data_IF_941071435425
#
_entry.id   IF_941071435425
#
_cell.length_a   1.000
_cell.length_b   1.000
_cell.length_c   1.000
_cell.angle_alpha   90.00
_cell.angle_beta   90.00
_cell.angle_gamma   90.00
#
_symmetry.space_group_name_H-M   'P 1'
#
loop_
_entity.id
_entity.type
_entity.pdbx_description
1 polymer ?
#
# COMPACT_ATOMS: atom_id res chain seq x y z
N UNK A 1 20.17 2.76 40.96
CA UNK A 1 19.80 2.20 40.53
C UNK A 1 18.40 2.58 39.79
N UNK A 2 19.01 2.02 38.16
CA UNK A 2 17.61 2.57 37.13
C UNK A 2 17.15 0.64 37.89
N UNK A 3 16.06 0.72 37.67
CA UNK A 3 15.07 -0.20 37.76
C UNK A 3 14.91 -0.27 36.01
N UNK A 4 15.53 -0.89 35.15
CA UNK A 4 15.65 -1.86 33.94
C UNK A 4 14.13 -2.29 34.49
N UNK A 5 12.91 -2.26 33.83
CA UNK A 5 11.45 -3.00 33.84
C UNK A 5 11.75 -3.38 32.19
N UNK A 6 12.32 -4.98 32.28
CA UNK A 6 12.63 -5.11 31.13
C UNK A 6 10.93 -5.72 30.57
N UNK A 7 10.84 -5.19 29.08
CA UNK A 7 9.12 -4.92 28.65
C UNK A 7 8.78 -6.51 28.33
N UNK A 8 8.02 -7.18 28.69
CA UNK A 8 7.21 -8.13 28.17
C UNK A 8 6.92 -8.36 26.96
N UNK A 9 7.59 -9.27 26.08
CA UNK A 9 7.32 -9.52 24.78
C UNK A 9 6.04 -10.07 24.59
N UNK A 10 5.24 -9.11 23.22
CA UNK A 10 4.14 -10.02 22.95
C UNK A 10 4.07 -10.76 22.06
N UNK A 11 5.14 -10.56 20.79
CA UNK A 11 5.40 -11.39 19.70
C UNK A 11 6.48 -11.26 19.21
N UNK A 12 7.24 -12.41 18.38
CA UNK A 12 8.57 -12.33 17.79
C UNK A 12 8.30 -11.85 16.60
N UNK A 13 9.00 -10.78 15.97
CA UNK A 13 9.15 -10.84 14.15
C UNK A 13 10.43 -11.74 14.25
N UNK A 14 10.44 -12.66 13.27
CA UNK A 14 12.17 -13.04 12.74
C UNK A 14 12.29 -12.92 11.57
N UNK A 15 13.59 -12.03 11.35
CA UNK A 15 14.11 -11.36 10.07
C UNK A 15 14.81 -12.33 9.87
N UNK A 16 14.76 -12.70 7.85
CA UNK A 16 15.76 -13.49 7.77
C UNK A 16 16.22 -12.93 6.36
N UNK A 17 17.23 -12.74 6.13
CA UNK A 17 18.31 -11.99 5.20
C UNK A 17 18.36 -13.48 3.68
N UNK A 18 17.62 -13.26 2.97
CA UNK A 18 17.47 -14.54 2.20
C UNK A 18 17.94 -13.64 0.61
N UNK A 19 18.66 -11.99 0.49
CA UNK A 19 19.17 -11.57 -0.40
C UNK A 19 20.23 -12.20 -1.54
N UNK A 20 21.19 -12.78 -1.06
CA UNK A 20 21.94 -13.53 -1.74
C UNK A 20 22.96 -12.16 -1.97
N UNK A 21 23.12 -11.27 -0.99
CA UNK A 21 24.50 -10.12 -1.71
C UNK A 21 25.46 -10.72 -0.92
N UNK A 22 26.65 -10.39 -1.21
CA UNK A 22 27.83 -11.01 -1.15
C UNK A 22 28.19 -9.74 0.09
N UNK A 23 28.00 -9.90 1.19
CA UNK A 23 28.21 -9.68 2.65
C UNK A 23 29.56 -8.87 2.93
N UNK A 24 30.46 -9.38 1.88
CA UNK A 24 31.79 -8.59 1.99
C UNK A 24 31.48 -7.29 1.24
N UNK A 25 31.13 -6.63 0.69
CA UNK A 25 30.49 -5.85 -0.73
C UNK A 25 28.99 -5.00 -0.36
N UNK A 26 27.95 -5.99 0.48
CA UNK A 26 26.93 -5.26 0.68
C UNK A 26 26.37 -5.57 2.34
N UNK A 27 26.09 -4.49 2.39
CA UNK A 27 25.39 -4.44 4.58
C UNK A 27 24.01 -4.07 4.16
N UNK A 28 22.92 -5.17 4.58
CA UNK A 28 21.40 -4.94 4.89
C UNK A 28 21.46 -4.85 6.49
N UNK A 29 20.68 -3.23 6.36
CA UNK A 29 20.11 -2.52 7.88
C UNK A 29 18.83 -2.68 8.22
N UNK A 30 18.29 -2.30 9.83
CA UNK A 30 17.16 -2.17 10.32
C UNK A 30 16.94 -1.06 10.83
N UNK A 31 16.15 -0.15 10.51
CA UNK A 31 16.45 0.73 11.93
C UNK A 31 15.08 0.88 12.43
N UNK A 32 14.10 0.70 13.65
CA UNK A 32 12.81 0.52 14.18
C UNK A 32 12.22 1.28 15.25
N UNK A 33 11.27 1.79 15.17
CA UNK A 33 10.82 2.66 16.31
C UNK A 33 9.13 2.18 16.50
N UNK A 34 8.75 2.14 17.81
CA UNK A 34 7.37 2.41 18.49
C UNK A 34 7.26 3.35 18.66
N UNK A 35 5.79 4.30 18.23
CA UNK A 35 5.39 5.59 19.13
C UNK A 35 4.41 5.14 20.05
N UNK A 36 4.88 5.70 21.40
CA UNK A 36 4.08 5.77 22.42
C UNK A 36 2.75 6.44 22.42
N UNK A 37 1.62 5.62 23.12
CA UNK A 37 0.30 6.28 23.36
C UNK A 37 0.25 7.44 24.00
N UNK A 38 -0.21 8.57 23.44
CA UNK A 38 -0.72 10.03 24.12
C UNK A 38 0.93 10.79 24.49
N UNK A 39 1.53 10.32 23.55
CA UNK A 39 2.85 11.38 23.71
C UNK A 39 3.36 11.08 22.34
N UNK A 40 3.79 12.41 21.61
CA UNK A 40 3.77 12.43 20.30
C UNK A 40 5.31 12.40 20.11
N UNK A 41 6.21 12.79 21.06
CA UNK A 41 7.48 12.51 21.11
C UNK A 41 8.24 11.15 21.77
N UNK A 42 7.26 10.51 22.24
CA UNK A 42 7.77 9.40 23.18
C UNK A 42 7.83 8.08 22.37
N UNK A 43 8.76 8.06 22.17
CA UNK A 43 9.51 6.34 21.07
C UNK A 43 9.57 5.33 22.02
N UNK A 44 9.80 3.93 21.34
CA UNK A 44 10.80 2.83 21.91
C UNK A 44 11.59 2.83 20.24
N UNK A 45 12.40 2.45 20.58
CA UNK A 45 13.54 2.33 19.60
C UNK A 45 14.64 1.16 19.80
N UNK A 46 14.34 0.22 18.63
CA UNK A 46 14.92 -1.07 18.58
C UNK A 46 16.48 -0.73 18.82
N UNK A 47 17.16 -2.13 19.83
CA UNK A 47 18.31 -2.21 19.91
C UNK A 47 18.66 -3.57 19.01
N UNK A 48 20.15 -3.44 19.31
CA UNK A 48 21.69 -4.38 18.69
C UNK A 48 20.62 -6.19 19.03
N UNK A 49 20.05 -5.88 20.34
CA UNK A 49 19.96 -7.31 20.72
C UNK A 49 18.44 -7.73 20.16
N UNK A 50 17.66 -6.70 19.53
CA UNK A 50 16.31 -7.19 18.96
C UNK A 50 15.47 -6.49 20.12
N UNK A 51 15.54 -5.96 20.70
CA UNK A 51 14.59 -5.69 22.28
C UNK A 51 14.41 -4.09 21.79
N UNK A 52 13.21 -3.55 22.48
CA UNK A 52 12.93 -1.76 21.96
C UNK A 52 13.06 -1.69 23.55
N UNK A 53 13.74 -0.32 23.60
CA UNK A 53 13.71 0.18 24.63
C UNK A 53 13.46 1.94 24.68
N UNK A 54 12.93 2.36 25.64
CA UNK A 54 12.31 4.16 25.62
C UNK A 54 13.35 5.00 25.09
N UNK A 55 13.16 5.85 24.57
CA UNK A 55 13.70 6.93 24.34
C UNK A 55 13.23 8.29 24.76
N UNK A 56 13.98 9.01 25.53
CA UNK A 56 13.06 9.85 26.04
C UNK A 56 13.63 11.54 25.85
N UNK A 57 13.99 11.54 24.44
CA UNK A 57 14.95 12.79 23.67
C UNK A 57 15.50 12.47 22.19
N UNK A 58 14.90 11.09 21.77
CA UNK A 58 15.60 10.74 21.03
C UNK A 58 14.74 10.81 19.40
N UNK A 59 15.44 11.92 18.51
CA UNK A 59 14.39 12.06 17.33
C UNK A 59 14.91 11.05 16.11
N UNK A 60 15.76 10.19 16.57
CA UNK A 60 16.33 9.08 15.51
C UNK A 60 16.29 7.91 16.33
N UNK A 61 16.68 6.76 14.99
CA UNK A 61 16.57 5.63 15.29
C UNK A 61 17.93 4.66 14.73
N UNK A 62 19.36 3.91 15.41
CA UNK A 62 19.84 3.48 14.66
C UNK A 62 19.66 2.68 13.69
N UNK A 63 20.80 2.56 12.73
CA UNK A 63 20.58 1.16 11.90
C UNK A 63 21.25 0.12 12.63
N UNK A 64 20.79 -1.05 12.41
CA UNK A 64 21.18 -2.20 12.95
C UNK A 64 21.71 -3.25 11.47
N UNK A 65 22.87 -3.55 11.47
CA UNK A 65 23.91 -4.87 10.60
C UNK A 65 22.72 -5.70 10.83
N UNK A 66 21.68 -6.77 9.88
CA UNK A 66 20.66 -7.19 10.27
C UNK A 66 21.59 -8.43 8.92
N UNK A 67 22.89 -8.36 8.24
CA UNK A 67 23.16 -9.16 7.54
C UNK A 67 23.78 -10.80 7.61
N UNK A 68 23.13 -11.09 9.13
CA UNK A 68 23.16 -12.36 10.34
C UNK A 68 21.57 -12.57 10.82
N UNK A 69 20.46 -12.03 10.17
CA UNK A 69 19.28 -11.87 10.52
C UNK A 69 19.08 -11.25 11.90
N UNK A 70 18.27 -10.89 12.63
CA UNK A 70 17.67 -10.33 13.86
C UNK A 70 15.98 -10.93 14.11
N UNK A 71 15.80 -11.38 15.57
CA UNK A 71 15.23 -11.79 16.09
C UNK A 71 14.74 -10.25 17.17
N UNK A 72 13.40 -10.17 16.52
CA UNK A 72 12.84 -8.58 16.95
C UNK A 72 11.55 -8.84 17.47
N UNK A 73 11.81 -8.32 19.04
CA UNK A 73 11.04 -8.67 20.43
C UNK A 73 10.03 -7.99 20.48
N UNK A 74 8.67 -7.54 19.79
CA UNK A 74 8.20 -6.89 20.33
C UNK A 74 7.20 -6.52 21.63
N UNK A 75 7.46 -5.63 21.93
CA UNK A 75 6.91 -5.34 23.44
C UNK A 75 5.31 -5.22 23.52
N UNK A 76 4.76 -6.16 24.41
CA UNK A 76 3.04 -5.68 25.04
C UNK A 76 2.76 -4.29 25.59
N UNK A 77 2.99 -3.77 24.80
CA UNK A 77 2.71 -1.95 24.95
C UNK A 77 1.47 -1.09 24.32
N UNK A 78 1.05 -0.10 25.01
CA UNK A 78 0.06 0.41 24.32
C UNK A 78 0.62 1.52 23.66
N UNK A 79 0.35 2.00 22.18
CA UNK A 79 1.26 2.97 21.41
C UNK A 79 -0.20 3.36 20.47
N UNK A 80 0.43 4.60 19.60
CA UNK A 80 -0.20 5.41 18.41
C UNK A 80 -0.50 4.74 17.27
N UNK A 81 0.00 3.75 16.79
CA UNK A 81 -0.17 2.68 15.70
C UNK A 81 1.46 3.11 14.46
N UNK A 82 1.47 4.45 14.85
CA UNK A 82 2.96 4.19 14.11
C UNK A 82 4.70 3.94 14.25
N UNK A 83 4.29 1.76 14.08
CA UNK A 83 5.14 1.65 14.35
C UNK A 83 5.83 1.33 13.09
N UNK A 84 7.29 1.28 12.83
CA UNK A 84 7.93 0.68 11.58
C UNK A 84 9.09 0.26 11.82
N UNK A 85 9.83 -0.93 10.89
CA UNK A 85 11.12 -1.73 10.79
C UNK A 85 11.51 -0.46 9.10
N UNK A 86 12.24 0.11 9.33
CA UNK A 86 12.75 0.75 8.06
C UNK A 86 13.77 -0.31 7.22
N UNK A 87 14.05 -0.83 6.43
CA UNK A 87 15.18 -1.35 5.81
C UNK A 87 16.05 -0.32 4.43
N UNK A 88 17.29 -0.94 4.39
CA UNK A 88 17.97 -0.14 3.46
C UNK A 88 18.85 -0.77 2.84
N UNK A 89 19.87 -0.95 1.93
CA UNK A 89 20.95 -1.43 1.87
C UNK A 89 22.17 -0.89 1.26
N UNK A 90 23.15 -1.40 1.55
CA UNK A 90 24.14 0.35 1.22
C UNK A 90 25.56 -1.09 0.55
N UNK A 91 26.50 0.11 0.25
CA UNK A 91 27.89 -1.22 0.02
C UNK A 91 28.17 -1.38 1.32
N UNK A 92 29.43 -1.96 2.03
CA UNK A 92 29.73 -2.27 2.90
C UNK A 92 31.03 -1.44 3.50
N UNK A 93 31.17 -0.45 2.36
CA UNK A 93 31.68 0.74 2.69
C UNK A 93 31.54 1.90 3.35
N UNK A 94 30.15 1.84 3.53
CA UNK A 94 28.45 2.67 3.89
C UNK A 94 28.46 2.24 5.15
N UNK A 95 27.89 3.05 6.13
CA UNK A 95 27.31 3.02 7.33
C UNK A 95 26.30 4.21 7.06
N UNK A 96 25.14 3.79 7.02
CA UNK A 96 23.75 4.97 6.83
C UNK A 96 23.88 5.58 8.56
N UNK A 97 23.53 7.24 7.93
CA UNK A 97 23.21 7.70 9.28
C UNK A 97 22.02 7.60 10.19
N UNK A 98 21.36 7.37 11.23
CA UNK A 98 20.46 6.98 12.04
C UNK A 98 19.17 7.86 11.15
N UNK A 99 17.88 6.84 11.50
CA UNK A 99 17.28 6.91 10.61
C UNK A 99 16.15 8.17 11.27
N UNK A 100 16.00 9.04 10.94
CA UNK A 100 15.04 10.37 11.04
C UNK A 100 13.68 9.77 11.71
N UNK A 101 12.97 9.94 13.13
CA UNK A 101 11.66 9.42 13.25
C UNK A 101 10.80 10.22 12.49
N UNK A 102 11.23 11.35 12.07
CA UNK A 102 9.69 12.11 11.15
C UNK A 102 10.21 12.06 9.80
N UNK A 103 10.60 10.84 9.17
CA UNK A 103 11.14 10.04 8.10
C UNK A 103 12.04 10.75 7.39
N UNK A 104 12.61 9.84 6.31
CA UNK A 104 12.97 10.04 4.84
C UNK A 104 12.01 11.25 4.04
N UNK A 105 12.66 11.73 2.91
CA UNK A 105 12.78 12.57 1.78
C UNK A 105 11.92 11.05 1.45
N UNK A 106 10.43 11.87 0.81
CA UNK A 106 9.67 10.64 -0.21
C UNK A 106 11.03 10.33 -1.88
N UNK A 107 11.08 9.32 -2.31
CA UNK A 107 10.76 9.01 -3.49
C UNK A 107 10.83 10.50 -4.82
N UNK A 108 11.21 10.49 -5.65
CA UNK A 108 12.79 10.42 -5.92
C UNK A 108 13.21 11.67 -5.20
N UNK A 109 14.46 10.57 -4.38
CA UNK A 109 15.36 11.52 -3.13
C UNK A 109 15.75 13.25 -4.14
N UNK A 110 14.85 14.10 -4.15
CA UNK A 110 15.31 15.67 -4.01
C UNK A 110 15.46 15.69 -2.65
N UNK A 111 16.98 16.26 -3.02
CA UNK A 111 17.94 17.18 -1.64
C UNK A 111 17.22 18.67 -1.57
N UNK A 112 16.71 18.17 -0.11
CA UNK A 112 16.52 19.32 0.65
C UNK A 112 15.02 19.62 0.88
N UNK A 113 14.34 19.87 2.12
CA UNK A 113 14.67 19.87 3.25
C UNK A 113 14.64 18.33 3.95
N UNK A 114 14.81 17.25 3.38
CA UNK A 114 14.21 15.62 3.87
C UNK A 114 15.62 14.74 4.14
N UNK A 115 15.96 14.12 4.81
CA UNK A 115 16.81 13.12 4.48
C UNK A 115 16.83 12.33 3.50
N UNK A 116 17.49 12.04 2.61
CA UNK A 116 18.10 11.03 1.75
C UNK A 116 18.63 9.59 2.40
N UNK A 117 17.86 8.60 1.75
CA UNK A 117 18.11 7.34 2.36
C UNK A 117 19.58 7.07 1.26
N UNK A 118 20.29 6.05 2.35
CA UNK A 118 21.97 5.73 1.72
C UNK A 118 21.67 4.96 0.59
N UNK A 119 20.64 4.01 0.31
CA UNK A 119 20.29 2.78 -0.47
C UNK A 119 18.91 3.15 -0.77
N UNK A 120 18.79 1.92 -1.51
CA UNK A 120 17.28 1.62 -1.47
C UNK A 120 16.43 1.05 -0.35
N UNK A 121 15.33 1.28 -0.03
CA UNK A 121 14.45 1.27 1.06
C UNK A 121 13.22 0.64 0.87
N UNK A 122 12.62 0.25 1.92
CA UNK A 122 10.93 -0.26 1.96
C UNK A 122 10.70 -0.30 3.33
N UNK A 123 9.65 -0.53 3.83
CA UNK A 123 9.01 -0.33 5.31
C UNK A 123 8.14 -1.70 5.70
N UNK A 124 8.03 -2.20 6.64
CA UNK A 124 7.31 -3.20 7.79
C UNK A 124 6.42 -2.39 8.53
N UNK A 125 5.47 -2.01 8.71
CA UNK A 125 4.23 -1.52 9.95
C UNK A 125 3.70 -2.58 10.45
N UNK A 126 3.48 -2.29 11.74
CA UNK A 126 3.35 -3.43 12.94
C UNK A 126 3.07 -2.71 13.94
N UNK A 127 2.27 -3.47 14.89
CA UNK A 127 2.10 -3.12 16.01
C UNK A 127 1.53 -4.27 17.28
N UNK A 128 1.66 -3.37 18.44
CA UNK A 128 1.16 -4.73 19.42
C UNK A 128 -0.29 -4.35 19.44
N UNK A 129 -0.76 -5.98 19.25
CA UNK A 129 -2.59 -6.56 18.88
C UNK A 129 -2.92 -5.84 17.49
N UNK A 130 -1.89 -5.41 16.34
CA UNK A 130 -2.36 -5.15 15.04
C UNK A 130 -2.24 -5.63 14.43
N UNK A 131 -2.59 -5.77 13.34
CA UNK A 131 -2.47 -6.12 12.00
C UNK A 131 -0.85 -5.31 11.28
N UNK A 132 -0.18 -6.63 10.40
CA UNK A 132 1.29 -5.79 10.39
C UNK A 132 0.59 -5.86 8.30
N UNK A 133 1.56 -5.16 8.16
CA UNK A 133 1.77 -5.08 6.29
C UNK A 133 3.42 -4.53 5.58
N UNK A 134 3.20 -5.12 4.44
CA UNK A 134 4.21 -4.41 3.79
C UNK A 134 3.40 -3.35 2.76
N UNK A 135 4.47 -2.41 2.32
CA UNK A 135 3.56 -1.37 1.61
C UNK A 135 4.37 -1.27 0.58
N UNK A 136 3.64 -0.92 -0.57
CA UNK A 136 3.99 0.26 -1.64
C UNK A 136 3.33 1.09 -2.21
N UNK A 137 2.79 2.23 -0.85
CA UNK A 137 1.70 2.78 -1.27
C UNK A 137 2.89 4.50 -1.72
N UNK A 138 4.22 3.99 -1.15
CA UNK A 138 4.27 5.43 -1.25
C UNK A 138 5.85 4.93 -2.64
N UNK A 139 6.33 4.14 -2.31
CA UNK A 139 7.22 3.45 -3.39
C UNK A 139 7.21 2.06 -3.39
N UNK A 140 7.98 0.83 -4.04
CA UNK A 140 8.55 0.36 -4.02
C UNK A 140 10.16 -0.09 -4.30
N UNK A 141 11.12 -0.17 -3.04
CA UNK A 141 12.26 -0.09 -3.13
C UNK A 141 12.82 -1.45 -2.78
N UNK A 142 12.23 -2.69 -1.90
CA UNK A 142 13.03 -3.97 -1.17
C UNK A 142 12.09 -4.58 -0.84
N UNK A 143 12.62 -5.83 -1.88
CA UNK A 143 11.53 -7.15 -2.22
C UNK A 143 11.57 -7.46 -1.03
N UNK A 144 10.39 -6.81 0.37
CA UNK A 144 10.00 -7.59 1.41
C UNK A 144 8.91 -8.41 1.09
N UNK A 145 8.79 -9.75 2.12
CA UNK A 145 7.76 -10.29 2.60
C UNK A 145 7.60 -10.88 3.83
N UNK A 146 6.37 -11.14 4.31
CA UNK A 146 6.47 -11.92 5.40
C UNK A 146 5.08 -13.12 5.54
N UNK A 147 5.01 -13.66 6.43
CA UNK A 147 4.23 -14.78 6.86
C UNK A 147 4.42 -14.89 8.66
N UNK A 148 2.85 -15.26 8.84
CA UNK A 148 2.90 -15.22 9.99
C UNK A 148 2.21 -16.91 10.41
N UNK A 149 2.70 -17.46 11.90
CA UNK A 149 2.74 -18.59 12.60
C UNK A 149 0.95 -19.29 12.28
N UNK A 150 0.74 -20.00 11.85
CA UNK A 150 -0.62 -20.59 11.25
C UNK A 150 -1.64 -19.96 10.36
N UNK A 151 -0.81 -18.93 9.59
CA UNK A 151 -1.33 -18.23 8.53
C UNK A 151 -0.42 -19.06 7.32
N UNK A 152 -1.69 -19.27 6.12
CA UNK A 152 -0.84 -20.09 4.92
C UNK A 152 -0.23 -18.96 3.74
N UNK A 153 -0.71 -17.76 4.14
CA UNK A 153 -0.16 -17.01 3.31
C UNK A 153 0.95 -16.03 3.11
N UNK A 154 1.81 -15.75 2.30
CA UNK A 154 2.45 -15.02 1.99
C UNK A 154 2.69 -13.48 1.79
N UNK A 155 2.83 -12.64 2.73
CA UNK A 155 2.19 -11.06 1.92
C UNK A 155 3.40 -10.42 1.66
N UNK A 156 3.27 -9.48 0.42
CA UNK A 156 4.80 -9.15 -0.29
C UNK A 156 5.42 -10.08 -1.24
N UNK A 157 6.42 -9.55 -1.86
CA UNK A 157 6.87 -9.46 -3.09
C UNK A 157 7.54 -11.16 -2.91
N UNK A 158 7.28 -11.97 -4.02
CA UNK A 158 7.57 -13.11 -3.84
C UNK A 158 9.03 -13.43 -5.14
N UNK A 159 9.55 -12.22 -5.83
CA UNK A 159 9.98 -12.71 -7.05
C UNK A 159 11.52 -11.86 -6.62
N UNK A 160 12.36 -12.46 -7.43
CA UNK A 160 14.10 -11.57 -7.19
C UNK A 160 13.91 -10.24 -7.60
N UNK A 161 14.23 -9.41 -6.46
CA UNK A 161 14.45 -8.39 -7.42
C UNK A 161 15.34 -7.60 -8.41
N UNK A 162 15.96 -8.36 -8.99
CA UNK A 162 16.74 -8.36 -10.42
C UNK A 162 15.31 -8.14 -11.35
N UNK A 163 14.51 -8.93 -11.37
CA UNK A 163 13.66 -9.69 -12.50
C UNK A 163 12.30 -8.10 -12.49
N UNK A 164 12.38 -7.02 -11.08
CA UNK A 164 10.78 -6.26 -11.45
C UNK A 164 11.06 -4.96 -11.80
N UNK A 165 12.67 -4.44 -11.96
CA UNK A 165 12.47 -3.28 -13.27
C UNK A 165 12.45 -4.07 -14.75
N UNK A 166 12.89 -4.99 -15.31
CA UNK A 166 12.67 -5.22 -16.46
C UNK A 166 10.54 -5.79 -16.64
N UNK A 167 10.30 -6.63 -15.72
CA UNK A 167 8.94 -6.75 -15.47
C UNK A 167 8.08 -5.66 -15.62
N UNK A 168 7.81 -4.40 -14.80
CA UNK A 168 7.69 -3.40 -14.88
C UNK A 168 7.64 -2.58 -16.19
N UNK A 169 8.57 -2.35 -17.00
CA UNK A 169 9.15 -1.38 -18.16
C UNK A 169 8.00 -2.39 -19.41
N UNK A 170 8.31 -4.02 -19.21
CA UNK A 170 7.42 -4.93 -20.18
C UNK A 170 6.04 -4.11 -20.03
N UNK A 171 5.42 -4.46 -18.75
CA UNK A 171 4.48 -4.40 -18.32
C UNK A 171 3.41 -2.77 -18.33
N UNK A 172 4.49 -1.88 -18.23
CA UNK A 172 3.54 -0.63 -18.48
C UNK A 172 3.42 -0.70 -20.09
N UNK A 173 4.52 -1.09 -20.94
CA UNK A 173 4.59 -0.82 -22.52
C UNK A 173 3.49 -1.56 -22.71
N UNK A 174 2.98 -2.70 -22.40
CA UNK A 174 2.00 -3.31 -22.88
C UNK A 174 0.37 -3.35 -22.30
N UNK A 175 0.98 -2.31 -21.60
CA UNK A 175 -0.54 -1.76 -20.30
C UNK A 175 -1.45 -0.76 -21.18
N UNK A 176 -2.26 -1.17 -21.84
CA UNK A 176 -2.88 0.34 -22.85
C UNK A 176 -3.22 1.51 -22.14
N UNK A 177 -3.01 1.87 -20.62
CA UNK A 177 -2.87 2.84 -20.02
C UNK A 177 -1.51 3.00 -19.48
N UNK A 178 -0.69 2.56 -19.66
CA UNK A 178 0.88 1.94 -19.28
C UNK A 178 1.98 3.24 -19.37
N UNK A 179 1.80 4.03 -20.73
CA UNK A 179 2.99 4.94 -20.78
C UNK A 179 3.21 5.61 -20.41
N UNK A 180 2.15 6.53 -19.32
CA UNK A 180 2.30 7.90 -18.29
C UNK A 180 3.24 6.96 -17.17
N UNK A 181 3.50 5.62 -16.90
CA UNK A 181 3.92 5.17 -15.44
C UNK A 181 4.74 4.47 -15.94
N UNK A 182 5.25 4.59 -16.90
CA UNK A 182 6.60 3.93 -17.68
C UNK A 182 8.10 5.20 -16.47
N UNK A 183 7.54 6.30 -16.48
CA UNK A 183 8.47 6.82 -15.71
C UNK A 183 8.69 6.88 -14.02
N UNK A 184 8.04 6.42 -13.66
CA UNK A 184 7.94 6.04 -12.16
C UNK A 184 8.93 4.42 -12.00
N UNK A 185 9.28 3.85 -13.14
CA UNK A 185 10.99 3.25 -12.47
C UNK A 185 12.09 4.67 -12.36
N UNK A 186 12.84 4.54 -11.60
CA UNK A 186 13.72 5.07 -10.75
C UNK A 186 14.91 4.82 -10.95
N UNK A 187 15.28 4.47 -12.10
CA UNK A 187 16.40 3.88 -12.44
C UNK A 187 18.25 4.67 -11.93
N UNK A 188 18.44 5.89 -12.34
CA UNK A 188 19.37 6.64 -12.19
C UNK A 188 19.20 8.02 -11.19
N UNK A 189 19.26 7.36 -9.63
CA UNK A 189 19.59 8.52 -8.66
C UNK A 189 21.47 8.95 -9.25
N UNK A 190 21.43 10.51 -9.87
CA UNK A 190 22.50 10.65 -10.06
C UNK A 190 23.01 12.46 -9.10
N UNK A 191 23.69 12.39 -8.39
CA UNK A 191 24.69 13.69 -8.12
C UNK A 191 24.73 13.39 -6.73
N UNK A 192 24.98 14.73 -5.95
CA UNK A 192 25.57 14.71 -4.61
C UNK A 192 24.12 14.69 -3.44
N UNK A 193 23.74 13.47 -2.81
CA UNK A 193 22.89 13.30 -1.92
C UNK A 193 21.65 12.82 -2.53
N UNK A 194 21.94 11.86 -3.56
CA UNK A 194 21.01 10.34 -3.93
C UNK A 194 21.65 9.29 -3.66
N UNK A 195 20.43 7.99 -3.58
CA UNK A 195 21.43 6.63 -3.05
C UNK A 195 21.94 6.04 -4.05
N UNK A 196 23.22 5.40 -3.50
CA UNK A 196 24.18 4.51 -4.31
C UNK A 196 22.88 3.43 -5.02
N UNK A 197 23.01 2.91 -5.89
CA UNK A 197 22.39 1.95 -6.61
C UNK A 197 23.07 0.02 -6.14
N UNK A 198 22.77 -0.31 -5.61
CA UNK A 198 22.86 -1.77 -5.23
C UNK A 198 22.80 -3.09 -6.79
N UNK A 199 24.34 -3.44 -6.91
CA UNK A 199 24.00 -4.49 -8.02
C UNK A 199 24.15 -3.76 -9.57
N UNK A 200 24.08 -2.77 -9.67
CA UNK A 200 23.50 -1.84 -11.20
C UNK A 200 22.52 -2.05 -11.15
N UNK A 201 21.04 -1.97 -10.13
CA UNK A 201 19.69 -2.45 -9.99
C UNK A 201 19.49 -0.78 -9.86
N UNK A 202 17.85 -0.75 -9.99
CA UNK A 202 17.02 0.31 -10.11
C UNK A 202 16.62 0.64 -8.95
N UNK A 203 16.25 2.30 -8.12
CA UNK A 203 16.00 2.30 -7.22
C UNK A 203 14.89 2.06 -6.38
N UNK A 204 13.84 2.55 -7.10
CA UNK A 204 12.54 2.37 -6.40
C UNK A 204 11.85 1.95 -7.74
N UNK A 205 10.55 1.66 -7.06
CA UNK A 205 9.31 1.98 -8.74
C UNK A 205 8.34 2.99 -7.84
N UNK A 206 8.43 3.88 -7.76
CA UNK A 206 7.73 5.22 -7.19
C UNK A 206 6.38 5.41 -7.71
N UNK A 207 5.65 5.63 -6.68
CA UNK A 207 4.28 5.35 -6.43
C UNK A 207 4.23 6.65 -7.31
N UNK A 208 2.43 7.38 -7.97
CA UNK A 208 2.67 8.22 -8.93
C UNK A 208 2.21 9.25 -7.60
N UNK A 209 1.77 9.55 -6.80
CA UNK A 209 1.51 10.33 -5.56
C UNK A 209 3.04 10.97 -5.21
N UNK A 210 3.94 10.26 -5.55
CA UNK A 210 5.70 10.88 -5.24
C UNK A 210 5.91 11.61 -5.78
N UNK A 211 5.78 10.70 -7.14
CA UNK A 211 6.42 11.41 -8.37
C UNK A 211 6.07 12.30 -8.41
N UNK A 212 4.61 12.92 -8.53
CA UNK A 212 3.72 13.94 -8.92
C UNK A 212 3.93 14.99 -7.85
N UNK A 213 4.59 14.91 -6.75
CA UNK A 213 4.67 15.71 -5.46
C UNK A 213 6.26 16.61 -5.96
N UNK A 214 6.80 15.56 -6.84
CA UNK A 214 8.36 16.23 -6.94
C UNK A 214 8.49 17.00 -8.69
N UNK A 215 7.53 16.14 -9.11
CA UNK A 215 7.08 16.39 -10.43
C UNK A 215 5.95 16.80 -10.68
N UNK A 216 5.33 17.89 -10.30
CA UNK A 216 3.74 18.33 -10.41
C UNK A 216 3.47 18.12 -12.24
N UNK A 217 3.73 18.59 -13.22
CA UNK A 217 3.85 18.53 -14.52
C UNK A 217 4.57 17.39 -15.28
N UNK A 218 4.45 16.31 -14.50
CA UNK A 218 4.54 15.05 -15.10
C UNK A 218 4.02 14.83 -16.05
N UNK A 219 4.16 14.28 -17.88
CA UNK A 219 3.59 14.03 -18.76
C UNK A 219 2.31 13.13 -18.58
N UNK A 220 1.35 12.90 -19.14
CA UNK A 220 1.04 11.90 -19.23
C UNK A 220 -0.18 11.10 -17.43
N UNK A 221 0.78 11.87 -16.90
CA UNK A 221 0.21 11.70 -14.91
C UNK A 221 -0.40 13.02 -14.91
N UNK A 222 0.01 14.07 -14.98
CA UNK A 222 -0.73 15.20 -14.53
C UNK A 222 -2.10 15.54 -15.26
N UNK A 223 -2.84 15.71 -14.55
CA UNK A 223 -4.62 15.53 -14.98
C UNK A 223 -4.98 14.53 -15.69
N UNK A 224 -3.92 13.13 -15.24
CA UNK A 224 -4.73 11.45 -15.56
C UNK A 224 -6.37 11.25 -15.53
N UNK A 225 -6.79 11.77 -14.22
CA UNK A 225 -7.97 11.63 -13.71
C UNK A 225 -9.28 12.48 -14.42
N UNK A 226 -8.72 13.75 -14.95
CA UNK A 226 -9.63 15.03 -14.97
C UNK A 226 -10.58 14.55 -15.62
N UNK A 227 -11.12 13.76 -16.84
CA UNK A 227 -11.94 13.16 -17.37
C UNK A 227 -12.65 12.41 -16.76
N UNK A 228 -12.05 11.40 -15.85
CA UNK A 228 -13.03 10.71 -15.00
C UNK A 228 -13.70 11.54 -13.69
N UNK A 229 -12.94 12.30 -13.46
CA UNK A 229 -13.38 13.21 -12.11
C UNK A 229 -14.81 14.21 -12.77
N UNK A 230 -14.92 14.68 -13.24
CA UNK A 230 -15.75 15.71 -14.40
C UNK A 230 -16.49 14.60 -14.90
N UNK A 231 -16.47 13.35 -15.41
CA UNK A 231 -17.79 12.52 -15.64
C UNK A 231 -18.62 11.60 -14.39
N UNK A 232 -17.91 11.68 -13.65
CA UNK A 232 -18.50 11.53 -11.96
C UNK A 232 -19.33 12.17 -11.26
N UNK A 233 -18.46 13.34 -11.41
CA UNK A 233 -19.86 14.16 -10.90
C UNK A 233 -20.53 15.15 -11.93
N UNK A 234 -21.10 14.84 -12.77
CA UNK A 234 -21.69 15.67 -13.90
C UNK A 234 -23.25 15.41 -13.42
N UNK A 235 -23.60 16.65 -13.27
CA UNK A 235 -24.70 17.26 -13.04
C UNK A 235 -25.99 16.09 -13.14
N UNK A 236 -26.57 15.95 -12.12
CA UNK A 236 -27.58 15.19 -11.51
C UNK A 236 -27.35 13.06 -11.77
N UNK A 237 -26.07 13.06 -11.98
CA UNK A 237 -25.51 11.68 -12.04
C UNK A 237 -26.07 11.27 -10.23
N UNK A 238 -26.28 9.83 -10.30
CA UNK A 238 -26.69 9.59 -9.13
C UNK A 238 -25.35 8.32 -8.30
N UNK A 239 -25.39 8.05 -7.00
CA UNK A 239 -24.98 6.62 -6.68
C UNK A 239 -25.65 6.08 -5.28
N UNK A 240 -25.32 4.89 -5.58
CA UNK A 240 -26.15 3.77 -4.70
C UNK A 240 -25.71 3.11 -3.91
N UNK A 241 -24.53 3.00 -3.04
CA UNK A 241 -24.03 2.13 -2.35
C UNK A 241 -24.42 1.81 -1.14
N UNK A 242 -23.37 0.31 -0.01
CA UNK A 242 -23.51 0.80 1.08
C UNK A 242 -21.92 0.18 1.66
N UNK A 243 -22.07 0.93 3.35
CA UNK A 243 -20.56 0.99 3.46
C UNK A 243 -20.75 -0.43 4.51
N UNK A 244 -19.71 -1.20 4.45
CA UNK A 244 -19.28 -1.91 5.14
C UNK A 244 -18.89 -1.83 6.72
N UNK A 245 -18.28 -0.67 6.63
CA UNK A 245 -17.25 -0.33 7.68
C UNK A 245 -18.04 1.09 9.05
N UNK A 246 -17.53 1.63 9.10
CA UNK A 246 -17.82 2.31 10.38
C UNK A 246 -19.34 3.44 9.62
N UNK A 247 -20.40 3.14 10.74
CA UNK A 247 -21.38 4.19 10.02
C UNK A 247 -21.85 3.00 9.05
N UNK A 248 -22.08 1.82 9.14
CA UNK A 248 -22.99 1.01 8.41
C UNK A 248 -24.14 1.54 7.57
N UNK A 249 -24.28 0.92 6.19
CA UNK A 249 -25.99 1.37 6.06
C UNK A 249 -25.87 1.71 4.41
N UNK A 250 -26.94 1.93 3.80
CA UNK A 250 -27.21 2.39 2.26
C UNK A 250 -26.83 3.91 2.73
N UNK A 251 -25.84 4.73 1.69
CA UNK A 251 -25.87 6.14 1.22
C UNK A 251 -26.18 6.24 -0.22
N UNK A 252 -27.33 7.02 -0.65
CA UNK A 252 -27.50 7.10 -1.85
C UNK A 252 -27.84 8.61 -2.39
N UNK A 253 -27.39 9.40 -2.95
CA UNK A 253 -27.46 10.89 -3.66
C UNK A 253 -27.16 11.43 -5.29
N UNK A 254 -27.25 12.51 -5.35
CA UNK A 254 -26.80 12.54 -6.61
C UNK A 254 -26.40 14.19 -6.54
N UNK A 255 -25.13 14.06 -7.80
CA UNK A 255 -24.34 15.11 -7.54
C UNK A 255 -25.03 16.54 -8.45
N UNK A 256 -24.95 17.26 -7.98
CA UNK A 256 -25.00 18.74 -8.38
C UNK A 256 -24.07 19.56 -9.42
N UNK A 257 -23.04 18.50 -9.62
CA UNK A 257 -22.23 19.27 -10.85
C UNK A 257 -20.54 19.78 -10.06
N UNK A 258 -20.34 20.14 -8.74
CA UNK A 258 -19.79 20.56 -7.98
C UNK A 258 -19.70 19.71 -6.91
N UNK A 259 -20.44 18.55 -6.33
CA UNK A 259 -20.36 17.54 -5.16
C UNK A 259 -21.51 16.95 -4.85
N UNK A 260 -21.38 15.60 -4.02
CA UNK A 260 -22.81 14.75 -4.15
C UNK A 260 -23.45 14.98 -2.41
N UNK A 261 -24.42 15.07 -2.62
CA UNK A 261 -25.00 15.33 -1.69
C UNK A 261 -25.51 13.82 -1.19
N UNK A 262 -25.33 12.80 -0.31
CA UNK A 262 -25.64 11.63 0.37
C UNK A 262 -26.16 11.27 1.14
N UNK A 263 -27.74 10.91 1.06
CA UNK A 263 -28.38 9.97 2.49
C UNK A 263 -28.11 9.17 2.66
N UNK A 264 -27.93 8.93 3.98
CA UNK A 264 -27.43 7.78 4.35
C UNK A 264 -28.53 7.57 5.63
N UNK A 265 -27.75 6.13 6.57
CA UNK A 265 -28.69 5.64 8.21
C UNK A 265 -28.86 6.99 8.64
N UNK A 266 -29.64 6.98 9.69
CA UNK A 266 -29.96 7.95 10.68
C UNK A 266 -30.16 9.15 10.39
N UNK A 267 -30.83 9.71 9.49
CA UNK A 267 -30.68 11.21 9.00
C UNK A 267 -29.73 11.65 8.53
N UNK A 268 -28.37 11.35 8.66
CA UNK A 268 -27.22 11.14 7.98
C UNK A 268 -26.97 12.05 6.81
N UNK A 269 -26.64 12.94 6.34
CA UNK A 269 -26.78 13.72 4.78
C UNK A 269 -25.17 13.86 5.02
N UNK A 270 -23.91 13.41 4.13
CA UNK A 270 -22.74 13.48 3.84
C UNK A 270 -22.73 14.37 2.49
N UNK A 271 -21.31 15.42 2.47
CA UNK A 271 -21.34 15.88 1.19
C UNK A 271 -20.16 15.57 0.65
N UNK A 272 -20.09 14.97 -0.62
CA UNK A 272 -18.71 14.73 -0.83
C UNK A 272 -18.42 15.66 -2.26
N UNK A 273 -17.30 16.72 -2.21
CA UNK A 273 -16.87 17.76 -2.69
C UNK A 273 -16.24 17.11 -4.05
N UNK A 274 -16.39 17.35 -5.79
CA UNK A 274 -15.84 16.95 -6.49
C UNK A 274 -14.06 17.65 -5.95
N UNK A 275 -13.99 18.64 -5.96
CA UNK A 275 -12.43 18.89 -5.21
C UNK A 275 -11.60 18.43 -4.36
N UNK A 276 -12.25 17.28 -4.10
CA UNK A 276 -11.38 16.26 -3.43
C UNK A 276 -10.76 15.25 -4.31
N UNK A 277 -11.36 15.12 -5.47
CA UNK A 277 -11.03 14.40 -6.37
C UNK A 277 -10.52 15.14 -7.89
N UNK A 278 -10.39 15.87 -7.69
CA UNK A 278 -9.72 16.94 -8.82
C UNK A 278 -8.23 16.90 -9.58
N UNK A 279 -8.16 16.78 -10.16
CA UNK A 279 -6.23 16.75 -11.11
C UNK A 279 -6.12 15.27 -10.67
N UNK A 280 -5.17 15.20 -10.07
CA UNK A 280 -4.08 14.19 -9.61
C UNK A 280 -4.80 13.69 -8.10
N UNK A 281 -5.50 14.30 -7.92
CA UNK A 281 -5.69 13.72 -5.87
C UNK A 281 -6.17 12.25 -5.81
N UNK A 282 -6.99 11.85 -6.94
CA UNK A 282 -6.94 10.54 -6.71
C UNK A 282 -5.82 9.21 -6.36
N UNK A 283 -4.68 9.72 -6.96
CA UNK A 283 -3.26 9.23 -6.25
C UNK A 283 -2.97 9.55 -4.88
N UNK A 284 -3.22 10.80 -4.84
CA UNK A 284 -2.86 11.70 -3.52
C UNK A 284 -3.55 10.95 -2.37
N UNK A 285 -4.80 10.94 -2.24
CA UNK A 285 -5.51 11.02 -1.13
C UNK A 285 -5.70 11.65 -0.35
N UNK A 286 -6.36 12.90 0.29
CA UNK A 286 -5.77 13.25 1.45
C UNK A 286 -7.09 12.88 2.41
N UNK A 287 -6.57 12.79 3.56
CA UNK A 287 -7.59 13.06 4.65
C UNK A 287 -7.62 14.18 5.28
N UNK A 288 -8.49 14.91 5.40
CA UNK A 288 -9.18 15.78 5.94
C UNK A 288 -9.65 15.68 7.26
N UNK A 289 -8.88 16.80 8.04
CA UNK A 289 -9.30 16.93 9.43
C UNK A 289 -10.87 17.21 9.68
N UNK A 290 -11.65 16.37 10.53
CA UNK A 290 -12.80 16.77 11.44
C UNK A 290 -13.26 18.02 11.31
N UNK A 291 -13.99 18.49 10.78
CA UNK A 291 -14.54 20.05 10.96
C UNK A 291 -14.93 20.42 12.08
N UNK A 292 -14.90 21.28 13.04
CA UNK A 292 -15.60 21.91 14.19
C UNK A 292 -17.08 21.67 14.23
N UNK A 293 -17.39 21.52 13.22
CA UNK A 293 -19.46 21.94 13.33
C UNK A 293 -19.82 20.06 12.81
N UNK A 294 -19.26 19.34 12.77
CA UNK A 294 -19.32 18.21 11.72
C UNK A 294 -19.28 17.37 12.91
N UNK A 295 -20.49 16.17 13.07
CA UNK A 295 -20.38 14.77 14.00
C UNK A 295 -19.60 13.76 13.97
N UNK A 296 -18.87 13.38 15.13
CA UNK A 296 -17.90 11.92 14.86
C UNK A 296 -18.38 11.03 14.12
N UNK A 297 -19.42 10.99 13.90
CA UNK A 297 -20.00 10.19 12.72
C UNK A 297 -20.27 10.97 11.65
N UNK A 298 -20.72 11.78 11.16
CA UNK A 298 -20.69 12.57 9.68
C UNK A 298 -19.36 12.12 9.03
N UNK A 299 -18.25 12.48 10.65
CA UNK A 299 -16.78 12.40 10.27
C UNK A 299 -16.38 11.12 9.54
N UNK A 300 -16.93 10.14 10.14
CA UNK A 300 -16.48 8.71 10.32
C UNK A 300 -17.07 8.13 8.95
N UNK A 301 -18.50 8.77 8.65
CA UNK A 301 -19.21 8.17 7.46
C UNK A 301 -18.37 9.27 6.46
N UNK A 302 -18.04 10.37 6.25
CA UNK A 302 -17.16 11.16 4.95
C UNK A 302 -16.32 9.81 4.51
N UNK A 303 -15.16 9.60 5.47
CA UNK A 303 -13.96 8.95 5.68
C UNK A 303 -14.18 7.42 4.85
N UNK A 304 -15.37 7.28 4.73
CA UNK A 304 -15.80 5.94 4.58
C UNK A 304 -16.17 5.99 2.77
N UNK A 305 -17.10 7.12 2.85
CA UNK A 305 -17.47 7.09 1.44
C UNK A 305 -16.58 7.64 0.85
N UNK A 306 -15.58 8.51 1.19
CA UNK A 306 -14.62 8.88 0.23
C UNK A 306 -13.69 7.55 -0.04
N UNK A 307 -13.06 6.79 0.58
CA UNK A 307 -11.96 6.00 0.66
C UNK A 307 -12.80 4.69 -0.74
N UNK A 308 -13.78 4.30 -0.16
CA UNK A 308 -14.97 3.92 -1.56
C UNK A 308 -14.76 4.45 -2.93
N UNK A 309 -14.53 5.83 -2.76
CA UNK A 309 -14.63 6.54 -4.13
C UNK A 309 -13.05 6.25 -4.88
N UNK A 310 -12.11 6.15 -3.44
CA UNK A 310 -11.56 6.55 -4.35
C UNK A 310 -10.16 5.37 -4.78
N UNK A 311 -10.74 4.03 -3.74
CA UNK A 311 -10.34 2.43 -4.69
C UNK A 311 -11.06 2.57 -5.54
N UNK A 312 -12.42 2.88 -5.69
CA UNK A 312 -12.87 2.87 -7.35
C UNK A 312 -12.07 3.70 -8.45
N UNK A 313 -11.44 4.65 -8.46
CA UNK A 313 -10.91 5.06 -9.15
C UNK A 313 -9.80 4.16 -9.67
N UNK A 314 -8.73 3.81 -8.73
CA UNK A 314 -8.06 3.02 -8.13
C UNK A 314 -8.06 1.80 -9.07
N UNK A 315 -9.23 1.18 -8.92
CA UNK A 315 -9.19 -0.03 -9.26
C UNK A 315 -9.88 -0.19 -10.90
N UNK A 316 -10.52 1.75 -11.15
CA UNK A 316 -11.32 1.78 -12.74
C UNK A 316 -12.54 0.86 -12.45
N UNK A 317 -13.17 1.22 -11.79
CA UNK A 317 -14.63 0.72 -11.75
C UNK A 317 -15.40 2.11 -11.05
N UNK A 318 -14.80 3.25 -11.08
CA UNK A 318 -15.26 4.09 -10.26
C UNK A 318 -16.73 4.60 -11.77
N UNK A 319 -16.81 4.99 -12.80
CA UNK A 319 -17.68 5.36 -13.51
C UNK A 319 -18.97 3.88 -14.04
N UNK A 320 -18.52 3.00 -13.61
CA UNK A 320 -19.36 1.47 -14.05
C UNK A 320 -20.35 2.09 -12.34
N UNK A 321 -20.42 2.26 -11.53
CA UNK A 321 -21.17 2.38 -9.90
C UNK A 321 -21.89 3.65 -10.27
N UNK A 322 -21.98 4.61 -11.47
CA UNK A 322 -22.68 5.79 -11.81
C UNK A 322 -23.91 5.56 -12.69
N UNK A 323 -25.19 6.20 -12.23
CA UNK A 323 -26.08 6.16 -13.29
C UNK A 323 -26.17 8.07 -13.67
N UNK A 324 -26.95 8.33 -14.68
CA UNK A 324 -27.41 9.74 -15.34
C UNK A 324 -28.48 10.02 -14.33
N UNK A 325 -29.07 11.20 -14.75
CA UNK A 325 -29.76 11.56 -13.77
C UNK A 325 -31.51 11.14 -14.40
N UNK A 326 -31.72 10.87 -15.39
CA UNK A 326 -32.61 10.16 -16.48
C UNK A 326 -32.73 8.69 -16.05
N UNK A 327 -32.64 7.95 -15.38
CA UNK A 327 -32.58 6.54 -14.82
C UNK A 327 -32.80 6.28 -12.99
N UNK A 328 -33.75 5.53 -13.48
CA UNK A 328 -33.71 5.52 -11.70
C UNK A 328 -32.58 3.81 -11.04
N UNK A 329 -31.69 5.06 -10.21
CA UNK A 329 -30.54 3.99 -9.92
C UNK A 329 -31.04 2.83 -8.92
N UNK A 330 -30.26 1.91 -8.83
CA UNK A 330 -31.00 0.26 -7.79
C UNK A 330 -30.30 0.71 -6.57
N UNK A 331 -31.00 0.00 -5.80
CA UNK A 331 -30.26 -0.29 -4.32
C UNK A 331 -28.88 -1.05 -4.69
N UNK A 332 -27.62 -0.54 -4.04
CA UNK A 332 -26.13 -1.51 -4.25
C UNK A 332 -25.43 -1.33 -5.64
N UNK A 333 -26.52 -0.14 -6.41
CA UNK A 333 -26.19 -0.82 -7.74
C UNK A 333 -24.53 -0.10 -7.92
N UNK A 334 -24.10 0.73 -7.33
CA UNK A 334 -22.48 1.31 -7.09
C UNK A 334 -21.55 0.33 -6.22
N UNK A 335 -22.33 -0.14 -5.15
CA UNK A 335 -21.39 -1.36 -4.55
C UNK A 335 -20.82 -2.56 -5.06
N UNK A 336 -22.14 -3.25 -5.92
CA UNK A 336 -22.04 -4.16 -6.87
C UNK A 336 -21.23 -3.90 -8.00
N UNK A 337 -21.15 -2.67 -8.85
CA UNK A 337 -20.45 -2.42 -9.81
C UNK A 337 -18.65 -2.30 -9.47
N UNK A 338 -18.51 -1.36 -8.08
CA UNK A 338 -17.42 -1.29 -7.45
C UNK A 338 -16.58 -2.36 -6.93
N UNK A 339 -17.37 -3.53 -6.20
CA UNK A 339 -16.67 -4.67 -6.25
C UNK A 339 -16.71 -5.92 -7.11
N UNK A 340 -17.00 -5.60 -8.21
CA UNK A 340 -16.90 -6.46 -9.73
C UNK A 340 -15.01 -6.67 -9.44
N UNK A 341 -14.49 -7.26 -9.41
CA UNK A 341 -13.69 -7.64 -9.55
C UNK A 341 -12.99 -7.88 -11.01
N UNK A 342 -13.65 -8.56 -11.78
CA UNK A 342 -13.78 -9.02 -13.40
C UNK A 342 -13.29 -7.72 -14.12
N UNK A 343 -13.97 -6.56 -13.20
CA UNK A 343 -13.87 -5.07 -14.35
C UNK A 343 -12.42 -4.28 -13.48
N UNK A 344 -12.09 -4.95 -12.68
CA UNK A 344 -10.77 -4.30 -11.70
C UNK A 344 -9.72 -4.21 -12.48
N UNK A 345 -9.26 -2.90 -12.87
CA UNK A 345 -7.86 -3.19 -13.47
C UNK A 345 -7.62 -3.59 -15.23
N UNK A 346 -8.96 -3.06 -15.56
CA UNK A 346 -8.95 -3.46 -16.97
C UNK A 346 -9.58 -1.99 -17.48
N UNK A 347 -9.15 -2.19 -19.28
CA UNK A 347 -9.97 -1.08 -19.88
C UNK A 347 -10.95 -1.34 -20.28
N UNK A 348 -12.20 -2.20 -19.72
CA UNK A 348 -13.07 -2.03 -20.22
C UNK A 348 -14.31 -1.38 -20.44
N UNK A 349 -15.18 -1.18 -21.29
CA UNK A 349 -16.14 0.28 -21.43
C UNK A 349 -17.00 0.34 -20.27
N UNK A 350 -16.63 1.57 -19.71
CA UNK A 350 -17.74 1.76 -18.61
C UNK A 350 -19.48 1.66 -18.68
N UNK A 351 -20.07 1.11 -17.89
CA UNK A 351 -21.40 1.47 -17.36
C UNK A 351 -22.09 2.63 -18.12
N UNK A 352 -21.13 3.62 -17.37
CA UNK A 352 -21.94 5.15 -17.66
C UNK A 352 -21.63 5.59 -18.88
N UNK A 353 -20.87 5.50 -19.75
CA UNK A 353 -20.61 6.66 -21.06
C UNK A 353 -19.83 5.67 -21.88
N UNK A 354 -19.77 4.46 -21.68
CA UNK A 354 -18.64 3.29 -22.17
C UNK A 354 -17.34 3.65 -23.14
N UNK A 355 -16.94 4.74 -22.55
CA UNK A 355 -15.47 4.63 -22.68
C UNK A 355 -14.67 3.86 -22.23
N UNK A 356 -13.68 3.73 -22.36
CA UNK A 356 -12.69 2.86 -22.01
C UNK A 356 -12.20 3.25 -20.42
N UNK A 357 -12.20 1.88 -19.52
CA UNK A 357 -11.83 2.50 -18.06
C UNK A 357 -10.61 2.92 -17.76
N UNK A 358 -10.29 3.80 -17.39
CA UNK A 358 -8.55 4.21 -16.67
C UNK A 358 -8.82 3.89 -15.29
N UNK A 359 -7.91 3.48 -14.70
CA UNK A 359 -7.22 2.25 -13.58
C UNK A 359 -5.82 2.91 -13.18
N UNK A 360 -5.16 2.96 -12.03
CA UNK A 360 -3.93 2.67 -11.18
C UNK A 360 -2.96 1.70 -11.93
N UNK A 361 -2.49 2.28 -13.21
CA UNK A 361 -0.91 1.06 -13.56
C UNK A 361 -0.27 1.04 -12.59
N UNK A 362 -0.01 1.66 -11.71
CA UNK A 362 1.08 1.28 -10.80
C UNK A 362 0.86 0.13 -9.71
N UNK A 363 -0.80 0.23 -9.27
CA UNK A 363 -1.24 -0.60 -8.75
C UNK A 363 -1.59 -1.81 -9.06
N UNK A 364 -2.04 -1.82 -9.95
CA UNK A 364 -1.82 -2.37 -10.99
C UNK A 364 -0.79 -3.55 -10.98
N UNK A 365 0.38 -3.25 -11.36
CA UNK A 365 1.62 -4.38 -11.32
C UNK A 365 1.95 -4.81 -10.37
N UNK A 366 1.33 -4.30 -8.88
CA UNK A 366 1.22 -5.25 -7.49
C UNK A 366 0.60 -6.93 -7.59
N UNK A 367 -0.74 -6.17 -8.05
CA UNK A 367 -2.30 -7.16 -7.76
C UNK A 367 -1.68 -8.32 -9.26
N UNK A 368 -0.94 -7.74 -10.21
CA UNK A 368 -1.42 -8.39 -11.43
C UNK A 368 -0.21 -9.14 -12.02
N UNK A 369 0.85 -8.52 -12.20
CA UNK A 369 2.06 -8.56 -12.89
C UNK A 369 2.84 -9.90 -12.30
N UNK A 370 2.83 -11.15 -13.47
CA UNK A 370 3.87 -12.65 -13.41
C UNK A 370 4.34 -11.91 -13.94
N UNK A 371 5.71 -13.25 -13.41
CA UNK A 371 6.94 -13.66 -13.95
C UNK A 371 6.89 -15.01 -14.48
N UNK A 372 7.27 -15.53 -15.85
CA UNK A 372 7.49 -17.13 -16.01
C UNK A 372 8.61 -17.61 -15.27
N UNK A 373 8.38 -18.45 -14.32
CA UNK A 373 8.94 -19.61 -13.80
C UNK A 373 8.98 -20.93 -13.98
N UNK A 374 10.26 -21.41 -14.29
CA UNK A 374 9.97 -22.47 -14.53
C UNK A 374 9.85 -24.06 -13.15
N UNK A 375 8.82 -24.72 -13.95
CA UNK A 375 8.25 -25.80 -12.73
C UNK A 375 8.45 -26.96 -12.76
N UNK A 376 9.30 -27.88 -12.42
CA UNK A 376 9.19 -29.24 -12.27
C UNK A 376 8.32 -29.83 -12.31
N UNK A 377 7.52 -30.67 -13.27
CA UNK A 377 6.64 -31.42 -13.34
C UNK A 377 7.17 -33.08 -12.92
N UNK A 378 5.80 -33.95 -12.69
CA UNK A 378 5.99 -34.95 -12.61
C UNK A 378 6.10 -36.19 -13.50
N UNK A 379 6.21 -35.47 -14.64
CA UNK A 379 6.65 -36.32 -16.24
C UNK A 379 8.12 -36.05 -16.13
N UNK A 380 8.99 -34.81 -15.76
CA UNK A 380 10.82 -34.90 -15.25
C UNK A 380 10.81 -33.16 -16.63
N UNK A 381 9.50 -33.09 -17.38
CA UNK A 381 9.65 -31.69 -18.23
C UNK A 381 9.42 -30.81 -17.97
N UNK A 382 10.45 -29.55 -17.41
CA UNK A 382 9.78 -28.51 -16.88
C UNK A 382 8.52 -27.93 -17.89
N UNK A 383 7.84 -27.20 -17.11
CA UNK A 383 6.54 -26.18 -17.84
C UNK A 383 6.91 -24.63 -16.99
N UNK A 384 6.95 -24.06 -17.91
CA UNK A 384 6.96 -22.44 -17.30
C UNK A 384 5.35 -22.10 -17.25
N UNK A 385 5.33 -21.95 -16.11
CA UNK A 385 3.58 -21.19 -15.49
C UNK A 385 4.30 -19.60 -14.65
N UNK A 386 3.40 -18.97 -14.73
CA UNK A 386 3.32 -17.25 -14.57
C UNK A 386 3.36 -17.20 -12.72
N UNK A 387 3.93 -17.09 -12.17
CA UNK A 387 4.05 -16.53 -10.55
C UNK A 387 3.53 -15.17 -10.53
N UNK A 388 2.84 -14.27 -9.87
CA UNK A 388 2.58 -13.46 -9.42
C UNK A 388 3.86 -12.98 -8.62
N UNK A 389 3.95 -11.46 -8.48
CA UNK A 389 5.26 -11.16 -8.37
C UNK A 389 5.01 -10.98 -6.57
N UNK A 390 4.02 -10.65 -6.32
CA UNK A 390 3.28 -10.79 -4.83
C UNK A 390 2.66 -12.00 -4.53
N UNK A 391 2.47 -12.20 -3.15
CA UNK A 391 1.98 -13.42 -2.99
C UNK A 391 0.18 -13.40 -3.21
N UNK A 392 -0.32 -14.34 -3.75
CA UNK A 392 -2.16 -14.03 -3.45
C UNK A 392 -2.69 -14.36 -2.36
N UNK A 393 -3.73 -14.06 -2.55
CA UNK A 393 -4.94 -14.39 -1.21
C UNK A 393 -5.24 -15.69 -1.71
N UNK A 394 -5.94 -16.07 -0.44
CA UNK A 394 -6.39 -17.34 -0.37
C UNK A 394 -7.17 -18.09 -1.11
N UNK A 395 -8.17 -17.17 -1.77
CA UNK A 395 -9.48 -17.26 -3.23
C UNK A 395 -8.09 -17.45 -4.15
N UNK A 396 -7.53 -17.01 -3.97
CA UNK A 396 -6.17 -17.51 -5.16
C UNK A 396 -6.19 -16.21 -6.38
N UNK A 397 -7.48 -15.09 -6.21
CA UNK A 397 -7.74 -14.22 -7.08
C UNK A 397 -6.95 -13.21 -7.44
N UNK A 398 -6.35 -12.61 -6.83
CA UNK A 398 -5.15 -11.44 -7.04
C UNK A 398 -3.94 -11.74 -5.86
N UNK A 399 -2.89 -11.04 -6.34
CA UNK A 399 -1.92 -10.53 -5.10
C UNK A 399 -2.38 -9.56 -4.46
N UNK A 400 -1.91 -10.25 -3.10
CA UNK A 400 -1.86 -9.28 -1.78
C UNK A 400 -0.91 -8.30 -1.89
N UNK A 401 -1.22 -6.47 -1.89
CA UNK A 401 -0.78 -5.88 -2.56
C UNK A 401 -1.00 -4.34 -2.03
N UNK A 402 -0.51 -3.11 -1.18
CA UNK A 402 -0.99 -2.27 -0.95
C UNK A 402 0.24 -1.27 -1.84
N UNK A 403 -0.72 -1.12 -3.09
CA UNK A 403 -0.43 -0.18 -4.33
C UNK A 403 -1.09 1.14 -3.86
N UNK A 404 -1.85 1.34 -3.44
CA UNK A 404 -2.07 3.11 -3.10
C UNK A 404 -2.55 3.05 -1.78
N UNK A 405 -2.94 4.21 -1.09
CA UNK A 405 -2.84 4.04 0.64
C UNK A 405 -4.42 3.79 1.25
N UNK A 406 -5.31 3.29 0.34
CA UNK A 406 -6.53 2.84 0.54
C UNK A 406 -6.66 1.78 -0.23
N UNK A 407 -5.81 0.58 -0.78
CA UNK A 407 -5.63 -0.63 -1.13
C UNK A 407 -6.33 -1.64 -0.32
N UNK A 408 -7.62 -1.19 0.66
CA UNK A 408 -7.90 -1.67 1.88
C UNK A 408 -8.74 -2.78 1.11
N UNK A 409 -9.80 -3.88 1.71
CA UNK A 409 -10.51 -4.60 1.38
C UNK A 409 -11.35 -3.27 1.40
N UNK A 410 -12.48 -3.50 0.19
CA UNK A 410 -13.39 -2.39 0.05
C UNK A 410 -14.48 -2.21 0.83
N UNK A 411 -14.13 -0.65 0.82
CA UNK A 411 -15.31 0.09 2.09
C UNK A 411 -16.54 -0.28 2.21
N UNK A 412 -17.49 -0.88 0.48
CA UNK A 412 -18.35 -1.06 0.08
C UNK A 412 -18.58 -2.37 0.60
N UNK A 413 -19.73 -2.89 0.58
CA UNK A 413 -20.59 -4.29 0.73
C UNK A 413 -20.95 -4.15 -0.51
N UNK A 414 -21.35 -5.95 -1.05
CA UNK A 414 -21.66 -6.31 -2.28
C UNK A 414 -22.31 -7.03 -2.19
N UNK A 415 -23.81 -7.11 -3.07
CA UNK A 415 -24.94 -7.72 -2.91
C UNK A 415 -24.57 -9.14 -4.07
N UNK A 416 -23.56 -9.25 -4.66
CA UNK A 416 -23.37 -10.39 -5.78
C UNK A 416 -22.79 -11.56 -5.03
N UNK A 417 -21.56 -11.08 -3.68
CA UNK A 417 -21.31 -12.08 -3.20
C UNK A 417 -21.95 -13.37 -2.10
N UNK A 418 -23.10 -13.16 -2.55
CA UNK A 418 -23.68 -14.24 -1.51
C UNK A 418 -23.44 -14.30 -0.66
N UNK A 419 -23.36 -13.62 0.79
CA UNK A 419 -23.22 -13.57 1.64
C UNK A 419 -24.31 -12.55 2.78
N UNK A 420 -25.27 -13.17 3.38
CA UNK A 420 -25.79 -12.28 4.20
C UNK A 420 -25.69 -11.28 4.77
N UNK A 421 -24.85 -11.01 4.81
CA UNK A 421 -23.11 -9.73 5.44
C UNK A 421 -22.91 -9.42 4.25
N UNK A 422 -22.95 -8.14 3.96
CA UNK A 422 -22.25 -7.21 3.21
C UNK A 422 -20.96 -6.92 3.39
N UNK A 423 -20.27 -7.78 3.71
CA UNK A 423 -18.87 -7.60 4.14
C UNK A 423 -17.97 -8.32 3.11
N UNK A 424 -16.96 -8.06 2.94
CA UNK A 424 -15.89 -8.72 2.02
C UNK A 424 -15.44 -9.86 2.58
N UNK A 425 -14.93 -10.97 1.46
CA UNK A 425 -14.85 -12.22 2.32
C UNK A 425 -12.88 -12.20 2.48
N UNK A 426 -13.23 -12.60 3.88
CA UNK A 426 -11.74 -12.61 4.27
C UNK A 426 -10.64 -13.25 3.24
N UNK A 427 -11.20 -14.82 2.53
CA UNK A 427 -10.52 -15.32 1.38
C UNK A 427 -9.68 -14.44 0.23
N UNK A 428 -10.50 -13.40 0.27
CA UNK A 428 -10.22 -12.59 -0.76
C UNK A 428 -9.55 -11.17 -0.09
N UNK A 429 -8.53 -11.37 0.97
CA UNK A 429 -7.63 -10.25 0.93
C UNK A 429 -7.25 -9.04 0.04
N UNK A 430 -7.21 -8.12 -0.12
CA UNK A 430 -6.47 -7.43 -1.05
C UNK A 430 -5.23 -6.81 -0.38
N UNK A 431 -5.22 -5.83 0.84
CA UNK A 431 -3.62 -5.44 0.96
C UNK A 431 -2.78 -6.54 1.33
N UNK A 432 -1.73 -6.32 1.05
CA UNK A 432 -0.26 -7.06 1.66
C UNK A 432 -0.46 -7.06 3.35
N UNK A 433 -0.95 -7.31 3.93
CA UNK A 433 -1.90 -6.87 5.40
C UNK A 433 -2.08 -8.47 6.15
N UNK A 434 -2.31 -8.41 7.21
CA UNK A 434 -2.61 -9.67 7.67
C UNK A 434 -4.18 -9.48 7.89
N UNK A 435 -4.92 -10.57 7.67
CA UNK A 435 -6.72 -10.04 7.94
C UNK A 435 -7.14 -10.01 9.56
N UNK A 436 -6.51 -10.30 10.43
CA UNK A 436 -6.80 -10.09 11.68
C UNK A 436 -5.49 -9.52 12.75
N UNK A 437 -5.01 -9.08 13.61
CA UNK A 437 -4.08 -8.68 14.70
C UNK A 437 -3.47 -9.85 14.93
N UNK A 438 -2.04 -9.61 14.78
CA UNK A 438 -0.88 -10.64 15.39
C UNK A 438 -0.84 -10.85 16.72
N UNK A 439 -0.90 -11.51 17.27
CA UNK A 439 -1.40 -11.59 19.12
C UNK A 439 -0.11 -12.25 19.72
N UNK A 440 -0.74 -12.05 21.46
CA UNK A 440 0.30 -13.27 22.03
C UNK A 440 1.53 -14.23 21.35
N UNK A 441 2.13 -14.60 21.33
CA UNK A 441 2.69 -15.65 20.98
C UNK A 441 2.86 -16.25 19.40
N UNK A 442 2.56 -15.36 18.78
CA UNK A 442 2.31 -15.71 16.96
C UNK A 442 3.98 -15.32 17.08
N UNK A 443 4.60 -16.19 15.78
CA UNK A 443 5.89 -15.75 15.06
C UNK A 443 5.59 -15.31 13.94
N UNK A 444 6.44 -13.93 13.33
CA UNK A 444 6.12 -13.13 11.85
C UNK A 444 7.56 -14.09 11.49
N UNK A 445 7.53 -13.96 10.69
CA UNK A 445 8.81 -14.77 9.56
C UNK A 445 8.95 -13.30 8.22
N UNK A 446 9.84 -12.65 8.58
CA UNK A 446 9.92 -11.53 7.60
C UNK A 446 11.30 -11.62 6.83
N UNK A 447 11.29 -11.20 5.68
CA UNK A 447 12.08 -11.71 4.31
C UNK A 447 12.65 -10.55 3.97
N UNK A 448 13.74 -10.52 3.69
CA UNK A 448 14.39 -9.85 2.43
C UNK A 448 14.90 -10.56 1.16
N UNK A 449 13.62 -10.31 0.84
CA UNK A 449 13.91 -11.45 -0.47
C UNK A 449 15.22 -12.05 -1.80
N UNK A 450 15.25 -12.38 -2.17
CA UNK A 450 16.76 -12.46 -3.28
C UNK A 450 17.01 -11.48 -4.16
N UNK A 451 17.96 -10.73 -4.30
CA UNK A 451 18.49 -9.84 -5.23
C UNK A 451 18.64 -10.04 -6.52
N UNK A 452 19.15 -11.45 -6.79
CA UNK A 452 19.27 -12.17 -8.35
C UNK A 452 18.67 -13.51 -7.88
N UNK A 453 17.87 -13.88 -9.03
CA UNK A 453 17.81 -15.33 -8.91
C UNK A 453 18.87 -16.05 -8.31
N UNK A 454 18.64 -17.46 -7.72
CA UNK A 454 19.50 -18.33 -7.40
C UNK A 454 20.38 -18.89 -8.40
N UNK A 455 21.45 -19.00 -8.47
CA UNK A 455 22.22 -19.96 -9.76
C UNK A 455 21.78 -21.10 -9.84
N UNK A 456 21.34 -21.72 -10.93
CA UNK A 456 20.95 -23.29 -10.81
C UNK A 456 21.84 -23.88 -11.26
#
# INVERSE_FOLDING_TARGET
>A
MSHSTTLQTLNDIIIANQSGLDSSKYTVWVAGFMQQAGDATGFYILQPDGSFAAATTTTQAQFIDINAGLTVKVPDVTNSGNNRLVFTVTKASTTPADYPLNGYTAYPFNAAPGVCPPGPYDIFEFGPNAQYDVSAVDAFGINLSFSVSGDASVYGAMVPRSTLAATFASFTQADPNGAAFEQLLFTSPTGEGYPELIEAQFSAIVSPKDWLAIYPSASGLSGYWSKTTEALFSKGNQINFYLNGATVGTYSGSSDGTQFTLSGPNGLSITIPKADFEGDKPFFQAVRAQNSNESVLEYQAFGQIEAAIFEAFSRGVVLDGVVDSKAVIKEHYTSDAWTNTDNWYTDHPNSYNNAKSLYDVYAKFFHCATIPVAVATASGKDKTEAMNIFGKNTAGTFAMAYGFSLDENPNVGSSTLGIPTQSWPSSQNVPSKTPGNVGSGQTVSLTLGAWKPSAA
#
